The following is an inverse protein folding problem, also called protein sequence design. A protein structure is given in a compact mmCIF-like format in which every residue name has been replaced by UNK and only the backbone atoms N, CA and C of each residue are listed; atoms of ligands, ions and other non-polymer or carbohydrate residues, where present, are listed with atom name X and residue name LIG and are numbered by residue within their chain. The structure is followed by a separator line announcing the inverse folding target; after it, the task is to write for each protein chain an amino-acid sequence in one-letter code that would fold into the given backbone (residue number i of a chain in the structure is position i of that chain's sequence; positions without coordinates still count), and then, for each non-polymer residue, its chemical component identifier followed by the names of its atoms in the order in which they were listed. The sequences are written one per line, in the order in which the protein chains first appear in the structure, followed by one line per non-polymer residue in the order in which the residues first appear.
data_IF_343607597825
#
_entry.id   IF_343607597825
#
_cell.length_a   1.000
_cell.length_b   1.000
_cell.length_c   1.000
_cell.angle_alpha   90.00
_cell.angle_beta   90.00
_cell.angle_gamma   90.00
#
_symmetry.space_group_name_H-M   'P 1'
#
loop_
_entity.id
_entity.type
_entity.pdbx_description
1 polymer ?
#
# COMPACT_ATOMS: atom_id res chain seq x y z
N UNK A 1 18.65 9.40 9.05
CA UNK A 1 17.28 10.36 9.83
C UNK A 1 16.12 9.66 9.21
N UNK A 2 15.42 8.96 9.86
CA UNK A 2 13.87 9.13 9.51
C UNK A 2 13.13 10.26 9.86
N UNK A 3 12.33 10.60 8.70
CA UNK A 3 11.37 12.01 8.70
C UNK A 3 10.51 11.49 10.23
N UNK A 4 9.57 12.78 10.82
CA UNK A 4 8.60 12.47 11.73
C UNK A 4 7.68 11.54 11.44
N UNK A 5 7.20 11.50 10.34
CA UNK A 5 5.99 10.57 10.29
C UNK A 5 6.38 9.08 9.76
N UNK A 6 7.77 8.88 8.88
CA UNK A 6 8.24 7.36 9.27
C UNK A 6 8.65 7.24 10.43
N UNK A 7 10.13 7.46 11.03
CA UNK A 7 9.97 7.19 12.63
C UNK A 7 9.16 7.27 13.83
N UNK A 8 8.13 8.46 13.35
CA UNK A 8 7.37 8.63 14.92
C UNK A 8 6.02 7.49 14.70
N UNK A 9 5.17 8.11 13.70
CA UNK A 9 3.78 7.75 13.37
C UNK A 9 3.56 6.42 12.94
N UNK A 10 4.54 5.69 11.54
CA UNK A 10 4.51 4.73 10.74
C UNK A 10 5.00 3.73 11.66
N UNK A 11 5.96 4.21 12.34
CA UNK A 11 6.84 3.26 13.07
C UNK A 11 5.80 2.08 14.41
N UNK A 12 4.96 3.18 14.85
CA UNK A 12 4.14 2.89 16.03
C UNK A 12 3.16 1.92 15.31
N UNK A 13 2.49 2.57 14.57
CA UNK A 13 1.36 1.76 13.79
C UNK A 13 2.19 0.28 12.64
N UNK A 14 3.43 -0.15 12.32
CA UNK A 14 3.56 -1.25 12.20
C UNK A 14 4.51 -2.09 13.11
N UNK A 15 4.43 -1.42 14.58
CA UNK A 15 4.56 -2.22 15.77
C UNK A 15 3.44 -3.03 15.95
N UNK A 16 1.91 -1.96 16.50
CA UNK A 16 0.83 -2.40 16.87
C UNK A 16 0.56 -3.35 15.84
N UNK A 17 0.70 -3.13 14.36
CA UNK A 17 0.26 -4.61 13.22
C UNK A 17 0.83 -5.90 13.79
N UNK A 18 2.63 -5.72 14.41
CA UNK A 18 3.12 -6.70 14.49
C UNK A 18 2.53 -8.17 15.43
N UNK A 19 2.17 -6.70 16.92
CA UNK A 19 1.86 -7.70 18.13
C UNK A 19 0.76 -8.29 17.92
N UNK A 20 0.05 -7.54 17.37
CA UNK A 20 -1.25 -8.05 16.98
C UNK A 20 -1.80 -9.40 15.89
N UNK A 21 -0.82 -9.66 14.84
CA UNK A 21 -0.72 -10.18 14.00
C UNK A 21 -1.32 -11.60 14.05
N UNK A 22 -1.94 -12.24 15.33
CA UNK A 22 -2.70 -13.31 15.23
C UNK A 22 -4.45 -12.84 15.24
N UNK A 23 -4.48 -11.49 15.37
CA UNK A 23 -5.62 -11.08 14.78
C UNK A 23 -6.57 -11.15 13.71
N UNK A 24 -7.69 -10.85 13.22
CA UNK A 24 -8.33 -10.84 11.78
C UNK A 24 -7.75 -9.99 11.30
N UNK A 25 -7.50 -9.69 9.72
CA UNK A 25 -6.99 -8.27 9.26
C UNK A 25 -8.43 -7.29 9.77
N UNK A 26 -9.55 -7.83 9.61
CA UNK A 26 -10.64 -6.55 10.18
C UNK A 26 -10.13 -5.67 11.60
N UNK A 27 -9.90 -6.88 12.34
CA UNK A 27 -9.47 -6.78 13.88
C UNK A 27 -8.57 -5.63 13.85
N UNK A 28 -7.02 -6.34 12.70
CA UNK A 28 -6.06 -5.18 12.87
C UNK A 28 -6.15 -3.77 12.32
N UNK A 29 -7.17 -4.09 11.63
CA UNK A 29 -7.44 -2.83 10.87
C UNK A 29 -7.90 -1.85 11.67
N UNK A 30 -9.30 -2.13 12.66
CA UNK A 30 -9.87 -1.25 13.36
C UNK A 30 -9.19 -0.73 14.67
N UNK A 31 -7.86 -1.91 14.90
CA UNK A 31 -7.24 -1.08 15.82
C UNK A 31 -5.72 -0.33 15.89
N UNK A 32 -6.07 -0.50 14.21
CA UNK A 32 -5.18 1.12 13.62
C UNK A 32 -6.09 1.83 13.53
N UNK A 33 -7.48 2.07 13.37
CA UNK A 33 -8.67 3.15 13.28
C UNK A 33 -8.72 3.79 14.52
N UNK A 34 -8.45 3.22 16.01
CA UNK A 34 -8.64 3.34 17.13
C UNK A 34 -7.50 4.22 17.39
N UNK A 35 -6.18 3.73 17.08
CA UNK A 35 -4.80 3.93 17.48
C UNK A 35 -5.30 5.53 16.94
N UNK A 36 -5.62 5.75 15.53
CA UNK A 36 -5.40 6.95 14.81
C UNK A 36 -6.52 7.96 15.64
N UNK A 37 -7.70 7.14 16.31
CA UNK A 37 -8.69 8.30 17.00
C UNK A 37 -7.73 8.93 18.07
N UNK A 38 -6.88 8.27 18.66
CA UNK A 38 -6.29 8.67 20.18
C UNK A 38 -4.92 9.58 19.99
N UNK A 39 -4.57 9.14 18.31
CA UNK A 39 -2.87 10.45 18.41
C UNK A 39 -3.82 11.61 17.20
N UNK A 40 -4.68 11.82 17.10
CA UNK A 40 -5.20 12.69 16.56
C UNK A 40 -5.90 14.02 17.13
N UNK A 41 -5.53 15.28 16.74
CA UNK A 41 -5.47 16.26 17.00
C UNK A 41 -6.85 16.82 17.75
N UNK A 42 -7.67 16.52 17.03
CA UNK A 42 -8.90 16.75 16.86
C UNK A 42 -10.65 15.86 16.17
N UNK A 43 -10.09 14.72 17.43
CA UNK A 43 -11.03 13.22 16.82
C UNK A 43 -12.21 13.71 16.80
N UNK A 44 -13.13 13.18 16.30
CA UNK A 44 -14.37 13.02 16.02
C UNK A 44 -15.06 12.86 17.14
N UNK A 45 -16.43 13.38 17.15
CA UNK A 45 -16.86 12.35 18.16
C UNK A 45 -17.38 11.10 18.29
N UNK A 46 -18.20 10.07 19.24
CA UNK A 46 -18.35 8.97 19.14
C UNK A 46 -19.48 8.80 18.38
N UNK A 47 -20.60 9.57 18.31
CA UNK A 47 -21.47 9.46 17.33
C UNK A 47 -21.02 9.94 15.90
N UNK A 48 -20.23 10.75 15.85
CA UNK A 48 -20.04 11.40 13.89
C UNK A 48 -19.23 9.74 13.74
N UNK A 49 -18.78 9.12 14.43
CA UNK A 49 -17.38 8.04 14.06
C UNK A 49 -18.72 6.63 14.20
N UNK A 50 -19.46 6.60 14.76
CA UNK A 50 -20.04 5.18 14.26
C UNK A 50 -20.86 5.70 13.10
N UNK A 51 -21.06 7.29 12.38
CA UNK A 51 -21.35 7.23 11.11
C UNK A 51 -20.73 7.09 10.20
N UNK A 52 -19.50 7.10 10.40
CA UNK A 52 -18.42 7.15 9.30
C UNK A 52 -17.93 6.07 9.08
N UNK A 53 -17.49 5.17 10.66
CA UNK A 53 -17.20 4.63 10.05
C UNK A 53 -17.11 2.85 9.19
N UNK A 54 -16.86 2.27 8.39
CA UNK A 54 -16.59 1.09 7.69
C UNK A 54 -16.90 0.27 8.31
N UNK A 55 -17.81 -0.62 7.61
CA UNK A 55 -18.57 -2.07 8.08
C UNK A 55 -17.56 -2.88 7.86
N UNK A 56 -17.40 -3.64 8.71
CA UNK A 56 -16.51 -5.07 8.63
C UNK A 56 -16.04 -5.72 7.00
N UNK A 57 -17.57 -6.35 6.71
CA UNK A 57 -17.99 -6.25 5.19
C UNK A 57 -17.43 -5.31 4.20
N UNK A 58 -17.30 -4.20 4.35
CA UNK A 58 -16.61 -2.54 3.92
C UNK A 58 -15.00 -2.79 3.76
N UNK A 59 -14.70 -2.92 5.08
CA UNK A 59 -13.80 -3.03 5.45
C UNK A 59 -12.40 -4.31 5.07
N UNK A 60 -13.65 -5.71 4.68
CA UNK A 60 -12.43 -6.44 3.77
C UNK A 60 -12.64 -6.09 2.22
N UNK A 61 -13.78 -5.76 1.84
CA UNK A 61 -14.07 -5.46 0.18
C UNK A 61 -12.73 -4.41 -0.38
N UNK A 62 -12.37 -3.60 1.07
CA UNK A 62 -11.16 -1.89 0.62
C UNK A 62 -9.66 -2.55 0.43
N UNK A 63 -9.70 -3.85 1.70
CA UNK A 63 -8.67 -4.68 1.78
C UNK A 63 -8.62 -5.85 0.07
N UNK A 64 -9.47 -6.11 -0.21
CA UNK A 64 -8.91 -6.99 -0.74
C UNK A 64 -9.27 -6.43 -2.63
N UNK A 65 -9.80 -5.14 -2.77
CA UNK A 65 -9.13 -4.37 -3.57
C UNK A 65 -8.14 -3.14 -4.19
N UNK A 66 -7.36 -3.55 -2.38
CA UNK A 66 -6.37 -2.93 -2.45
C UNK A 66 -5.28 -3.73 -3.15
N UNK A 67 -5.24 -5.43 -2.40
CA UNK A 67 -4.78 -6.10 -2.94
C UNK A 67 -4.44 -6.31 -4.30
N UNK A 68 -5.78 -6.41 -4.72
CA UNK A 68 -5.64 -7.07 -6.28
C UNK A 68 -4.98 -5.54 -7.12
N UNK A 69 -5.18 -4.05 -6.68
CA UNK A 69 -4.17 -3.15 -7.01
C UNK A 69 -2.84 -3.32 -6.85
N UNK A 70 -2.58 -4.04 -5.72
CA UNK A 70 -0.92 -3.96 -5.64
C UNK A 70 -0.12 -5.09 -6.33
N UNK A 71 -1.42 -6.33 -6.74
CA UNK A 71 -0.79 -7.56 -7.80
C UNK A 71 -1.08 -6.83 -9.55
N UNK A 72 -1.76 -6.22 -9.70
CA UNK A 72 -1.93 -5.23 -10.88
C UNK A 72 -0.76 -4.41 -11.44
N UNK A 73 -0.21 -3.89 -10.12
CA UNK A 73 1.20 -2.77 -9.84
C UNK A 73 2.57 -3.47 -10.00
N UNK A 74 2.16 -4.66 -9.25
CA UNK A 74 3.63 -5.23 -9.08
C UNK A 74 3.64 -5.98 -10.68
N UNK A 75 2.53 -6.69 -11.35
CA UNK A 75 2.68 -7.03 -12.83
C UNK A 75 2.88 -6.25 -13.84
N UNK A 76 2.44 -5.10 -13.79
CA UNK A 76 3.11 -3.77 -14.67
C UNK A 76 4.37 -4.02 -15.36
N UNK A 77 5.09 -3.73 -16.65
CA UNK A 77 6.19 -4.14 -16.74
C UNK A 77 6.77 -2.59 -16.21
N UNK A 78 8.10 -3.45 -15.76
CA UNK A 78 8.74 -1.64 -15.64
C UNK A 78 9.52 -1.53 -16.86
N UNK A 79 10.31 0.17 -15.90
CA UNK A 79 11.01 0.34 -17.17
C UNK A 79 12.26 -0.02 -17.49
N UNK A 80 12.25 -0.92 -18.73
CA UNK A 80 13.29 -1.58 -19.17
C UNK A 80 12.49 -3.27 -19.68
N UNK A 81 11.44 -3.38 -18.70
CA UNK A 81 10.59 -4.72 -19.13
C UNK A 81 9.46 -4.61 -20.48
N UNK A 82 8.72 -3.70 -20.51
CA UNK A 82 8.14 -3.34 -21.50
C UNK A 82 9.00 -3.00 -23.09
N UNK A 83 7.82 -3.83 -24.05
CA UNK A 83 8.67 -4.16 -25.38
C UNK A 83 8.63 -2.41 -25.67
N UNK A 84 9.85 -1.66 -26.02
CA UNK A 84 10.06 -0.71 -26.32
C UNK A 84 9.87 -0.50 -27.64
N UNK A 85 9.59 0.80 -28.42
CA UNK A 85 9.47 1.43 -30.08
C UNK A 85 10.68 0.88 -31.05
N UNK A 86 11.98 0.88 -29.78
CA UNK A 86 13.10 0.47 -30.57
C UNK A 86 13.39 -1.24 -31.03
N UNK A 87 12.52 -1.59 -29.95
CA UNK A 87 12.64 -3.31 -30.55
C UNK A 87 11.73 -3.91 -31.71
N UNK A 88 10.75 -2.79 -32.29
CA UNK A 88 9.94 -3.68 -33.21
C UNK A 88 10.91 -3.09 -34.67
N UNK A 89 11.77 -2.47 -34.74
CA UNK A 89 12.88 -1.58 -35.80
C UNK A 89 13.89 -2.69 -35.95
N UNK A 90 14.17 -4.14 -36.26
CA UNK A 90 15.22 -4.40 -36.43
C UNK A 90 14.98 -4.96 -38.47
N UNK A 91 15.76 -3.65 -38.70
CA UNK A 91 16.49 -4.05 -39.87
C UNK A 91 17.86 -4.75 -40.03
N UNK A 92 18.12 -5.57 -39.99
CA UNK A 92 19.55 -5.87 -39.78
C UNK A 92 20.15 -6.06 -41.27
N UNK A 93 21.77 -5.47 -40.82
CA UNK A 93 22.65 -5.49 -39.15
C UNK A 93 23.85 -4.12 -40.09
N UNK A 94 24.30 -3.65 -38.61
CA UNK A 94 25.49 -3.32 -38.26
C UNK A 94 26.23 -4.13 -37.77
N UNK A 95 27.22 -4.28 -38.85
CA UNK A 95 28.67 -4.87 -38.97
C UNK A 95 29.35 -4.36 -38.25
N UNK A 96 30.27 -4.62 -37.55
CA UNK A 96 31.49 -4.10 -36.53
C UNK A 96 32.68 -4.85 -36.48
N UNK A 97 33.61 -4.88 -37.22
CA UNK A 97 34.58 -5.62 -37.48
C UNK A 97 35.90 -4.85 -36.51
N UNK A 98 35.91 -4.06 -35.64
CA UNK A 98 36.79 -3.82 -34.90
C UNK A 98 37.19 -5.10 -33.57
N UNK A 99 37.98 -6.48 -33.86
CA UNK A 99 38.86 -7.39 -33.40
C UNK A 99 39.34 -7.92 -34.11
#
# INVERSE_FOLDING_TARGET
MNNQIEGGINAQLRAMLKDHRGMSLTRRIKAIFWWCYQHIENPATPAEILKIMPTDTQLEEYYLNQENLHITQRNLPGWGDAIIWNELHHTTPYNNTWD
#
